data_IF_650714955376
#
_entry.id   IF_650714955376
#
_cell.length_a   1.000
_cell.length_b   1.000
_cell.length_c   1.000
_cell.angle_alpha   90.00
_cell.angle_beta   90.00
_cell.angle_gamma   90.00
#
_symmetry.space_group_name_H-M   'P 1'
#
loop_
_entity.id
_entity.type
_entity.pdbx_description
1 polymer ?
#
# COMPACT_ATOMS: atom_id res chain seq x y z
N UNK A 1 8.95 20.79 2.13
CA UNK A 1 9.52 20.14 0.59
C UNK A 1 9.19 18.54 0.78
N UNK A 2 9.40 17.92 1.36
CA UNK A 2 9.53 16.26 1.83
C UNK A 2 8.46 16.03 1.40
N UNK A 3 7.47 16.25 2.51
CA UNK A 3 6.10 15.49 2.26
C UNK A 3 5.42 15.69 0.83
N UNK A 4 5.46 16.78 0.45
CA UNK A 4 4.70 17.49 -1.12
C UNK A 4 5.60 16.39 -2.17
N UNK A 5 7.10 16.10 -2.18
CA UNK A 5 7.66 15.35 -2.65
C UNK A 5 7.56 14.09 -2.45
N UNK A 6 7.07 13.52 -1.32
CA UNK A 6 7.13 11.91 -1.08
C UNK A 6 5.38 11.83 -1.63
N UNK A 7 4.51 12.55 -1.75
CA UNK A 7 3.68 12.30 -1.96
C UNK A 7 3.73 12.61 -4.12
N UNK A 8 4.32 13.69 -4.22
CA UNK A 8 4.64 13.29 -5.81
C UNK A 8 5.05 12.11 -6.48
N UNK A 9 6.28 11.56 -5.62
CA UNK A 9 6.84 10.27 -5.96
C UNK A 9 5.80 9.33 -5.71
N UNK A 10 4.96 9.29 -4.96
CA UNK A 10 4.34 8.12 -4.46
C UNK A 10 2.98 8.22 -5.26
N UNK A 11 2.23 9.64 -5.75
CA UNK A 11 1.50 9.56 -6.94
C UNK A 11 2.36 9.14 -8.30
N UNK A 12 3.40 9.59 -8.39
CA UNK A 12 3.99 9.32 -10.13
C UNK A 12 4.43 8.07 -9.88
N UNK A 13 4.91 7.45 -8.79
CA UNK A 13 5.18 5.61 -8.82
C UNK A 13 3.13 4.63 -8.74
N UNK A 14 2.45 5.51 -8.62
CA UNK A 14 0.78 5.21 -8.65
C UNK A 14 0.74 5.13 -10.11
N UNK A 15 0.83 6.27 -10.63
CA UNK A 15 0.56 6.64 -11.94
C UNK A 15 0.98 5.61 -13.09
N UNK A 16 -0.11 4.96 -13.78
CA UNK A 16 0.53 4.14 -14.71
C UNK A 16 1.60 4.22 -16.07
N UNK A 17 1.18 6.00 -16.16
CA UNK A 17 1.99 6.43 -17.08
C UNK A 17 3.16 6.73 -16.89
N UNK A 18 3.78 7.55 -15.59
CA UNK A 18 4.84 8.11 -15.63
C UNK A 18 6.11 7.05 -15.83
N UNK A 19 6.21 6.06 -15.43
CA UNK A 19 7.34 5.49 -16.12
C UNK A 19 7.12 4.89 -17.50
N UNK A 20 6.10 4.45 -18.43
CA UNK A 20 6.38 4.75 -19.51
C UNK A 20 7.03 5.79 -20.44
N UNK A 21 6.04 7.10 -19.74
CA UNK A 21 6.43 8.31 -20.58
C UNK A 21 7.86 8.77 -20.15
N UNK A 22 8.54 8.00 -19.34
CA UNK A 22 9.97 8.17 -19.04
C UNK A 22 10.72 7.58 -20.10
N UNK A 23 10.61 6.39 -20.26
CA UNK A 23 11.28 5.14 -21.11
C UNK A 23 10.83 6.01 -22.61
N UNK A 24 9.68 6.16 -23.49
CA UNK A 24 9.37 6.99 -24.38
C UNK A 24 10.60 7.91 -24.61
N UNK A 25 10.83 9.50 -23.43
CA UNK A 25 11.60 10.44 -23.70
C UNK A 25 12.98 9.76 -23.41
N UNK A 26 13.46 8.75 -22.99
CA UNK A 26 14.94 8.33 -22.92
C UNK A 26 15.27 7.46 -24.50
N UNK A 27 13.78 6.69 -24.75
CA UNK A 27 13.63 5.98 -26.18
C UNK A 27 14.61 7.28 -27.25
N UNK A 28 13.83 8.71 -27.31
CA UNK A 28 13.97 9.89 -28.32
C UNK A 28 15.09 10.23 -28.33
N UNK A 29 15.81 9.84 -26.60
CA UNK A 29 16.72 10.44 -26.66
C UNK A 29 18.32 10.06 -27.31
N UNK A 30 17.79 8.27 -27.14
CA UNK A 30 18.96 7.11 -27.31
C UNK A 30 18.72 7.37 -28.94
N UNK A 31 17.69 7.80 -29.50
CA UNK A 31 17.46 7.61 -31.10
C UNK A 31 17.94 9.06 -31.77
N UNK A 32 17.97 9.90 -30.88
CA UNK A 32 18.84 11.53 -31.29
C UNK A 32 20.36 11.03 -31.13
N UNK A 33 20.81 10.01 -29.99
CA UNK A 33 22.01 9.84 -30.07
C UNK A 33 22.77 8.81 -31.26
N UNK A 34 22.35 8.07 -31.01
CA UNK A 34 22.64 7.05 -32.09
C UNK A 34 22.90 7.69 -33.48
N UNK A 35 21.73 8.29 -33.86
CA UNK A 35 22.13 9.25 -35.11
C UNK A 35 22.93 10.46 -35.43
N UNK A 36 23.40 10.68 -34.30
CA UNK A 36 24.37 11.68 -34.44
C UNK A 36 25.36 10.97 -34.27
N UNK A 37 25.84 9.26 -33.29
CA UNK A 37 26.79 8.95 -33.55
C UNK A 37 27.01 8.02 -34.56
N UNK A 38 26.08 7.88 -35.74
CA UNK A 38 26.14 7.14 -37.01
C UNK A 38 26.71 7.97 -37.73
N UNK A 39 26.08 9.51 -37.66
CA UNK A 39 26.77 10.63 -38.50
C UNK A 39 27.99 11.54 -38.46
N UNK A 40 28.52 10.99 -37.22
CA UNK A 40 30.19 11.62 -36.85
C UNK A 40 31.61 10.36 -37.17
N UNK A 41 30.85 8.95 -36.98
CA UNK A 41 31.77 7.87 -37.34
C UNK A 41 31.62 7.49 -38.80
N UNK A 42 30.70 7.49 -39.77
CA UNK A 42 29.91 6.89 -40.63
C UNK A 42 29.96 5.61 -40.87
N UNK A 43 30.04 4.93 -41.72
CA UNK A 43 29.72 3.18 -42.13
C UNK A 43 30.56 2.54 -41.85
N UNK A 44 32.28 3.20 -41.64
CA UNK A 44 33.47 2.60 -41.65
C UNK A 44 33.87 1.67 -41.18
N UNK A 45 33.07 1.50 -39.53
CA UNK A 45 33.16 0.44 -38.87
C UNK A 45 32.36 -0.85 -39.32
N UNK A 46 31.75 -0.67 -40.33
CA UNK A 46 30.49 -2.31 -40.51
C UNK A 46 31.37 -2.59 -41.52
N UNK A 47 32.38 -2.26 -42.10
CA UNK A 47 33.28 -3.37 -43.14
C UNK A 47 34.53 -4.33 -42.59
N UNK A 48 34.16 -4.53 -41.08
CA UNK A 48 34.92 -5.53 -39.88
C UNK A 48 33.71 -6.40 -40.17
N UNK A 49 32.36 -6.02 -39.96
CA UNK A 49 31.03 -7.18 -40.07
C UNK A 49 30.74 -7.56 -40.75
N UNK A 50 30.84 -8.74 -41.68
CA UNK A 50 29.75 -9.14 -42.86
C UNK A 50 28.43 -9.17 -42.55
N UNK A 51 28.21 -9.66 -41.58
CA UNK A 51 26.48 -9.71 -41.31
C UNK A 51 26.11 -8.30 -41.08
N UNK A 52 26.28 -7.39 -41.41
CA UNK A 52 25.86 -5.93 -40.62
C UNK A 52 26.04 -5.18 -41.62
N UNK A 53 26.43 -5.75 -43.21
CA UNK A 53 26.17 -4.43 -44.32
C UNK A 53 25.69 -3.95 -44.14
N UNK A 54 25.56 -2.48 -44.39
CA UNK A 54 24.96 -1.55 -44.87
C UNK A 54 23.67 -1.84 -45.29
N UNK A 55 22.66 -1.48 -44.54
CA UNK A 55 21.47 -1.85 -45.18
C UNK A 55 20.78 -0.68 -46.27
N UNK A 56 20.16 -1.40 -47.37
CA UNK A 56 19.62 -0.41 -48.12
C UNK A 56 18.44 0.30 -47.59
N UNK A 57 18.45 2.14 -47.82
CA UNK A 57 17.65 2.65 -47.24
C UNK A 57 16.10 2.29 -47.61
N UNK A 58 15.38 1.24 -48.22
CA UNK A 58 14.65 0.89 -48.45
C UNK A 58 14.52 -0.20 -47.42
N UNK A 59 15.39 -1.08 -47.53
CA UNK A 59 15.32 -2.52 -46.36
C UNK A 59 15.27 -1.67 -44.83
N UNK A 60 16.13 -0.89 -44.88
CA UNK A 60 16.23 -0.16 -43.03
C UNK A 60 14.00 0.78 -42.98
N UNK A 61 14.14 1.29 -43.82
CA UNK A 61 12.82 1.76 -43.64
C UNK A 61 11.68 1.14 -43.73
N UNK A 62 11.77 -0.56 -44.11
CA UNK A 62 11.15 -1.56 -43.90
C UNK A 62 11.17 -2.45 -42.51
N UNK A 63 12.03 -2.41 -42.27
CA UNK A 63 12.63 -3.35 -40.73
C UNK A 63 11.92 -2.20 -39.78
N UNK A 64 12.21 -0.41 -39.65
CA UNK A 64 11.89 0.28 -38.90
C UNK A 64 10.40 -0.01 -38.78
N UNK A 65 9.74 0.35 -39.76
CA UNK A 65 8.49 0.30 -40.27
C UNK A 65 7.57 -0.74 -39.36
N UNK A 66 7.85 -2.42 -40.31
CA UNK A 66 8.02 -3.29 -39.42
C UNK A 66 7.69 -3.50 -37.75
N UNK A 67 8.58 -3.34 -37.13
CA UNK A 67 9.14 -3.72 -35.83
C UNK A 67 7.99 -2.09 -35.47
N UNK A 68 8.32 -0.93 -35.82
CA UNK A 68 7.16 0.19 -34.97
C UNK A 68 5.68 -0.31 -35.25
N UNK A 69 5.19 -0.18 -36.10
CA UNK A 69 4.21 -1.16 -36.22
C UNK A 69 3.78 -2.05 -35.44
N UNK A 70 4.52 -3.40 -35.55
CA UNK A 70 4.05 -4.41 -34.19
C UNK A 70 3.95 -4.19 -33.09
N UNK A 71 5.21 -3.20 -32.76
CA UNK A 71 5.01 -2.52 -31.47
C UNK A 71 4.15 -1.70 -30.67
N UNK A 72 3.16 -0.75 -31.61
CA UNK A 72 2.29 -0.19 -31.33
C UNK A 72 0.50 -0.95 -31.55
N UNK A 73 0.71 -2.32 -31.80
CA UNK A 73 -0.17 -3.35 -31.85
C UNK A 73 0.06 -3.94 -30.59
N UNK A 74 0.93 -4.72 -30.47
CA UNK A 74 1.70 -5.67 -29.27
C UNK A 74 0.94 -4.53 -28.20
N UNK A 75 1.37 -3.01 -28.01
CA UNK A 75 0.77 -2.49 -26.76
C UNK A 75 -0.38 -2.35 -26.58
N UNK A 76 -1.34 -1.99 -27.59
CA UNK A 76 -2.48 -1.68 -27.77
C UNK A 76 -3.05 -2.78 -26.65
N UNK A 77 -2.39 -4.25 -27.67
CA UNK A 77 -3.34 -5.64 -26.69
C UNK A 77 -2.68 -5.90 -25.57
N UNK A 78 -1.67 -5.42 -25.10
CA UNK A 78 -1.22 -5.63 -23.67
C UNK A 78 -2.29 -4.79 -22.82
N UNK A 79 -2.63 -3.45 -23.32
CA UNK A 79 -2.95 -2.23 -22.55
C UNK A 79 -4.48 -3.04 -22.33
N UNK A 80 -5.19 -3.41 -22.94
CA UNK A 80 -6.53 -3.97 -23.44
C UNK A 80 -6.60 -4.72 -22.65
N UNK A 81 -5.49 -5.83 -22.26
CA UNK A 81 -5.54 -7.26 -21.45
C UNK A 81 -5.36 -6.75 -20.16
N UNK A 82 -4.64 -5.80 -20.25
CA UNK A 82 -4.54 -5.49 -18.15
C UNK A 82 -5.63 -4.63 -17.94
N UNK A 83 -6.33 -3.56 -18.67
CA UNK A 83 -8.04 -3.39 -18.64
C UNK A 83 -8.65 -4.47 -17.74
N UNK A 84 -8.92 -5.37 -18.85
CA UNK A 84 -9.64 -6.63 -18.37
C UNK A 84 -9.73 -7.47 -17.48
N UNK A 85 -8.25 -7.44 -17.29
CA UNK A 85 -7.54 -8.24 -15.64
C UNK A 85 -8.14 -6.71 -14.77
N UNK A 86 -8.08 -5.72 -14.34
CA UNK A 86 -8.18 -5.10 -13.98
C UNK A 86 -9.51 -4.88 -13.39
N UNK A 87 -10.99 -4.98 -14.49
CA UNK A 87 -12.24 -5.03 -14.57
C UNK A 87 -12.49 -6.31 -13.40
N UNK A 88 -12.23 -7.34 -13.66
CA UNK A 88 -11.96 -8.76 -13.60
C UNK A 88 -11.64 -8.66 -11.93
N UNK A 89 -11.10 -8.36 -11.44
CA UNK A 89 -10.17 -7.90 -10.46
C UNK A 89 -10.86 -7.01 -9.50
N UNK A 90 -11.10 -6.26 -10.14
CA UNK A 90 -12.41 -4.90 -9.18
C UNK A 90 -13.81 -5.76 -9.11
N UNK A 91 -13.82 -6.73 -10.11
CA UNK A 91 -15.36 -6.98 -10.02
C UNK A 91 -15.34 -8.70 -8.93
N UNK A 92 -14.56 -8.95 -8.79
CA UNK A 92 -14.49 -10.35 -7.51
C UNK A 92 -13.83 -9.63 -6.67
N UNK A 93 -12.97 -9.08 -6.12
CA UNK A 93 -12.15 -8.82 -4.96
C UNK A 93 -12.45 -7.35 -4.28
N UNK A 94 -13.25 -6.19 -5.14
CA UNK A 94 -13.14 -5.14 -4.61
C UNK A 94 -12.43 -3.70 -5.24
N UNK A 95 -13.13 -2.87 -5.51
CA UNK A 95 -12.53 -1.47 -5.94
C UNK A 95 -11.33 -0.84 -5.38
N UNK A 96 -10.84 -1.45 -4.29
CA UNK A 96 -9.65 -0.79 -3.88
C UNK A 96 -8.63 -1.31 -4.40
N UNK A 97 -8.49 -3.10 -4.76
CA UNK A 97 -7.62 -3.68 -5.12
C UNK A 97 -6.98 -3.28 -6.75
N UNK A 98 -7.66 -2.04 -7.34
CA UNK A 98 -7.55 -1.45 -8.70
C UNK A 98 -6.53 -0.41 -8.51
N UNK A 99 -5.72 -0.07 -7.54
CA UNK A 99 -5.20 0.80 -7.21
C UNK A 99 -3.80 0.08 -7.20
N UNK A 100 -3.92 -1.29 -6.83
CA UNK A 100 -2.28 -1.93 -6.44
C UNK A 100 -1.80 -2.15 -7.97
N UNK A 101 -2.94 -2.85 -8.56
CA UNK A 101 -2.72 -3.42 -10.49
C UNK A 101 -2.37 -2.07 -11.09
N UNK A 102 -2.71 -0.72 -10.74
CA UNK A 102 -2.03 0.37 -11.53
C UNK A 102 -0.77 0.99 -11.24
N UNK A 103 -0.11 0.14 -9.65
CA UNK A 103 1.00 0.43 -9.26
C UNK A 103 1.86 -0.80 -9.72
N UNK A 104 1.67 -1.39 -10.39
CA UNK A 104 2.40 -2.73 -10.61
C UNK A 104 3.63 -2.71 -11.87
N UNK A 105 4.71 -2.42 -11.23
CA UNK A 105 5.81 -1.67 -12.10
C UNK A 105 6.15 -2.95 -13.41
N UNK A 106 5.82 -4.18 -13.21
CA UNK A 106 5.84 -5.02 -14.76
C UNK A 106 4.84 -4.71 -15.64
N UNK A 107 3.91 -4.19 -15.39
CA UNK A 107 2.98 -3.90 -16.50
C UNK A 107 3.49 -2.11 -16.65
N UNK A 108 3.98 -1.32 -15.98
CA UNK A 108 4.53 -0.29 -16.53
C UNK A 108 5.67 -0.46 -17.35
N UNK A 109 6.69 -1.11 -17.01
CA UNK A 109 7.95 -1.41 -17.69
C UNK A 109 7.75 -2.19 -19.37
N UNK A 110 6.44 -2.85 -19.02
CA UNK A 110 6.31 -3.57 -20.12
C UNK A 110 5.44 -2.54 -21.28
N UNK A 111 4.37 -1.79 -20.92
CA UNK A 111 4.05 -0.92 -21.81
C UNK A 111 4.94 -0.10 -22.49
N UNK A 112 5.88 0.46 -21.18
CA UNK A 112 6.87 1.40 -21.28
C UNK A 112 7.98 0.78 -22.37
N UNK A 113 7.69 -0.19 -22.59
CA UNK A 113 8.98 -0.71 -23.41
C UNK A 113 8.40 -1.25 -24.92
N UNK A 114 7.58 -1.06 -25.20
CA UNK A 114 6.55 -1.48 -26.25
C UNK A 114 6.60 0.11 -27.15
N UNK A 115 5.90 1.02 -26.19
CA UNK A 115 5.99 2.89 -26.59
C UNK A 115 7.15 2.87 -26.95
N UNK A 116 8.35 2.91 -25.62
CA UNK A 116 9.67 3.25 -26.16
C UNK A 116 9.77 2.82 -27.59
N UNK A 117 10.22 1.52 -27.82
CA UNK A 117 10.65 0.81 -28.89
C UNK A 117 9.69 1.58 -30.38
N UNK A 118 8.46 1.71 -29.72
CA UNK A 118 7.35 2.24 -31.43
C UNK A 118 8.44 3.87 -31.90
N UNK A 119 8.57 4.78 -30.63
CA UNK A 119 8.70 6.17 -30.80
C UNK A 119 10.93 5.95 -31.50
N UNK A 120 10.96 5.30 -30.50
CA UNK A 120 12.70 4.80 -31.19
C UNK A 120 12.37 4.58 -33.07
N UNK A 121 11.78 3.61 -33.26
CA UNK A 121 11.46 3.30 -34.83
C UNK A 121 11.07 4.83 -35.32
N UNK A 122 10.10 5.31 -35.15
CA UNK A 122 9.45 6.39 -35.61
C UNK A 122 10.93 7.62 -35.82
N UNK A 123 11.34 7.57 -34.93
CA UNK A 123 12.29 8.89 -34.56
C UNK A 123 13.46 8.53 -36.00
N UNK A 124 13.89 7.25 -35.85
CA UNK A 124 15.38 6.85 -36.82
C UNK A 124 14.23 7.07 -38.19
N UNK A 125 13.03 6.25 -38.24
CA UNK A 125 12.63 6.15 -39.53
C UNK A 125 12.77 7.43 -40.47
N UNK A 126 12.36 8.71 -39.74
CA UNK A 126 12.25 9.81 -40.45
C UNK A 126 13.94 10.14 -40.71
N UNK A 127 14.50 9.96 -39.98
CA UNK A 127 16.39 10.35 -40.90
C UNK A 127 16.57 9.65 -41.89
N UNK A 128 16.07 8.17 -42.18
CA UNK A 128 16.45 7.81 -43.53
C UNK A 128 15.89 7.99 -44.38
N UNK A 129 17.01 8.49 -45.59
CA UNK A 129 16.62 9.67 -46.74
C UNK A 129 17.47 8.20 -47.60
N UNK A 130 16.80 8.13 -48.89
CA UNK A 130 16.96 8.21 -49.81
C UNK A 130 17.83 8.95 -51.23
N UNK A 131 18.71 8.22 -52.03
CA UNK A 131 19.67 9.01 -52.98
C UNK A 131 18.61 10.05 -53.80
N UNK A 132 17.85 9.15 -54.13
CA UNK A 132 16.83 10.09 -55.06
C UNK A 132 16.07 11.30 -54.44
N UNK A 133 15.91 10.97 -52.88
CA UNK A 133 14.97 12.38 -52.16
C UNK A 133 15.77 13.30 -51.83
N UNK A 134 17.32 12.84 -51.67
CA UNK A 134 18.53 13.93 -51.38
C UNK A 134 18.89 14.63 -52.23
N UNK A 135 19.16 14.33 -53.60
CA UNK A 135 20.06 15.17 -54.87
C UNK A 135 21.03 14.32 -54.49
N UNK A 136 21.63 13.45 -54.06
CA UNK A 136 22.93 12.96 -53.40
C UNK A 136 22.77 11.50 -52.49
N UNK A 137 24.63 11.76 -51.56
CA UNK A 137 24.12 10.47 -51.29
C UNK A 137 23.39 9.88 -50.16
N UNK A 138 22.77 8.74 -50.43
CA UNK A 138 21.77 8.06 -49.25
C UNK A 138 22.16 8.36 -47.97
N UNK A 139 21.63 8.52 -46.56
CA UNK A 139 21.90 8.02 -45.60
C UNK A 139 20.75 6.63 -44.89
N UNK A 140 21.61 6.52 -43.73
CA UNK A 140 20.89 4.85 -43.34
C UNK A 140 21.91 5.03 -42.25
N UNK A 141 20.93 5.19 -40.96
CA UNK A 141 21.58 5.34 -39.36
C UNK A 141 21.82 3.81 -39.38
N UNK A 142 23.31 2.90 -39.36
CA UNK A 142 22.71 1.45 -39.76
C UNK A 142 22.86 1.31 -37.75
N UNK A 143 24.00 2.23 -37.26
CA UNK A 143 24.35 2.04 -35.60
C UNK A 143 22.56 2.25 -35.24
N UNK A 144 21.71 3.07 -35.39
CA UNK A 144 20.69 3.70 -35.06
C UNK A 144 19.54 2.23 -35.25
N UNK A 145 19.63 1.28 -36.32
CA UNK A 145 18.37 0.36 -37.02
C UNK A 145 19.57 -0.95 -35.75
N UNK A 146 20.80 -1.01 -35.42
CA UNK A 146 20.95 -2.44 -34.98
C UNK A 146 20.24 -2.34 -33.36
N UNK A 147 20.33 -0.72 -32.91
CA UNK A 147 19.72 -0.76 -31.54
C UNK A 147 18.01 -0.99 -31.49
N UNK A 148 17.57 -0.71 -32.71
CA UNK A 148 15.98 -1.55 -33.16
C UNK A 148 15.82 -2.35 -32.95
N UNK A 149 16.79 -3.26 -33.76
CA UNK A 149 16.04 -4.81 -33.66
C UNK A 149 16.50 -5.65 -32.63
N UNK A 150 17.68 -4.92 -31.50
CA UNK A 150 18.00 -5.30 -30.25
C UNK A 150 16.47 -5.09 -29.55
N UNK A 151 16.04 -3.66 -29.83
CA UNK A 151 14.87 -3.58 -28.72
C UNK A 151 14.01 -4.69 -28.90
N UNK A 152 13.47 -4.33 -30.29
CA UNK A 152 12.45 -5.05 -30.85
C UNK A 152 12.69 -6.70 -30.34
N UNK A 153 14.09 -7.31 -30.30
CA UNK A 153 14.39 -8.68 -29.32
C UNK A 153 13.88 -8.41 -27.74
N UNK A 154 14.34 -7.64 -27.37
CA UNK A 154 13.95 -7.39 -25.89
C UNK A 154 12.73 -7.43 -25.55
N UNK A 155 11.78 -6.31 -26.53
CA UNK A 155 10.64 -6.41 -26.67
C UNK A 155 9.67 -7.89 -26.65
N UNK A 156 10.04 -8.36 -27.54
CA UNK A 156 9.91 -10.66 -27.24
C UNK A 156 9.66 -11.05 -25.91
N UNK A 157 11.28 -10.64 -25.33
CA UNK A 157 11.75 -11.03 -23.96
C UNK A 157 10.38 -10.59 -22.88
N UNK A 158 10.13 -9.42 -22.82
CA UNK A 158 9.10 -8.75 -22.37
C UNK A 158 7.87 -8.75 -22.14
N UNK A 159 7.22 -9.20 -23.64
CA UNK A 159 6.03 -9.57 -23.66
C UNK A 159 5.74 -11.36 -23.40
N UNK A 160 6.45 -11.69 -23.42
CA UNK A 160 6.57 -13.74 -22.68
C UNK A 160 6.88 -13.13 -21.16
N UNK A 161 7.47 -12.56 -20.51
CA UNK A 161 7.27 -12.34 -19.50
C UNK A 161 5.91 -11.44 -18.82
N UNK A 162 5.50 -10.96 -20.25
CA UNK A 162 4.04 -10.39 -19.51
C UNK A 162 2.94 -11.27 -19.44
N UNK A 163 2.50 -12.24 -20.29
CA UNK A 163 2.09 -13.41 -20.39
C UNK A 163 2.04 -13.86 -19.00
N UNK A 164 2.96 -14.12 -18.84
CA UNK A 164 3.57 -15.06 -17.59
C UNK A 164 2.84 -13.88 -16.22
N UNK A 165 3.53 -12.72 -16.21
CA UNK A 165 3.45 -11.82 -15.31
C UNK A 165 1.80 -11.39 -14.58
N UNK A 166 0.82 -11.31 -15.65
CA UNK A 166 -0.57 -10.81 -15.57
C UNK A 166 -1.63 -12.07 -14.65
N UNK A 167 -1.54 -12.66 -15.10
CA UNK A 167 -2.00 -14.05 -14.57
C UNK A 167 -1.88 -14.27 -13.34
N UNK A 168 -0.57 -14.35 -13.53
CA UNK A 168 -0.26 -14.81 -11.72
C UNK A 168 0.07 -13.58 -10.75
N UNK A 169 -0.07 -12.28 -10.97
CA UNK A 169 -0.61 -11.52 -10.61
C UNK A 169 -2.34 -11.22 -9.97
N UNK A 170 -3.05 -11.33 -10.88
CA UNK A 170 -4.49 -11.51 -10.58
C UNK A 170 -4.96 -12.63 -9.39
N UNK A 171 -3.97 -13.84 -9.61
CA UNK A 171 -4.37 -15.34 -8.62
C UNK A 171 -4.79 -14.36 -6.97
N UNK A 172 -5.97 -14.81 -6.47
CA UNK A 172 -5.94 -14.09 -5.39
C UNK A 172 -5.42 -13.96 -4.05
N UNK A 173 -4.42 -15.41 -4.04
CA UNK A 173 -3.62 -15.90 -2.76
C UNK A 173 -2.43 -14.64 -3.13
N UNK A 174 -1.89 -14.58 -4.20
CA UNK A 174 -0.95 -13.30 -4.27
C UNK A 174 -1.30 -11.80 -3.85
N UNK A 175 -2.17 -11.65 -4.15
CA UNK A 175 -3.31 -10.15 -4.05
C UNK A 175 -3.27 -10.29 -2.25
N UNK A 176 -3.53 -11.38 -1.73
CA UNK A 176 -3.89 -11.23 0.16
C UNK A 176 -2.12 -10.87 0.20
N UNK A 177 -1.43 -12.21 -0.37
CA UNK A 177 -0.16 -12.52 0.06
C UNK A 177 0.43 -10.43 0.31
N UNK A 178 0.43 -9.93 -1.22
CA UNK A 178 1.09 -8.69 -1.18
C UNK A 178 0.32 -7.51 -0.30
N UNK A 179 -0.59 -7.92 0.36
CA UNK A 179 -1.58 -6.90 1.34
C UNK A 179 -1.15 -6.92 2.46
N UNK A 180 -1.05 -8.64 2.98
CA UNK A 180 -0.95 -9.02 3.72
C UNK A 180 1.03 -8.88 4.72
N UNK A 181 2.09 -9.33 3.30
CA UNK A 181 2.87 -8.42 3.87
C UNK A 181 3.46 -7.58 4.06
N UNK A 182 2.28 -6.28 3.25
CA UNK A 182 2.89 -5.19 3.35
C UNK A 182 2.13 -4.10 4.75
N UNK A 183 0.72 -5.56 5.56
CA UNK A 183 0.81 -5.19 6.62
C UNK A 183 1.71 -5.34 7.84
N UNK A 184 1.87 -6.60 7.47
CA UNK A 184 3.13 -6.92 8.43
C UNK A 184 4.57 -5.90 8.60
N UNK A 185 5.02 -5.32 7.24
CA UNK A 185 6.01 -4.15 7.11
C UNK A 185 5.73 -3.06 7.91
N UNK A 186 4.42 -2.59 7.65
CA UNK A 186 4.01 -1.62 8.31
C UNK A 186 3.70 -1.49 9.48
N UNK A 187 3.56 -2.79 10.11
CA UNK A 187 2.85 -2.72 11.67
C UNK A 187 4.70 -2.86 12.32
N UNK A 188 5.69 -3.84 11.85
CA UNK A 188 7.18 -3.41 11.69
C UNK A 188 7.55 -2.20 11.75
N UNK A 189 7.46 -1.41 10.52
CA UNK A 189 8.01 0.05 10.65
C UNK A 189 7.31 0.95 11.94
N UNK A 190 6.29 1.29 12.26
CA UNK A 190 5.28 1.93 13.08
C UNK A 190 5.75 1.08 14.34
N UNK A 191 5.62 0.44 14.50
CA UNK A 191 5.49 -0.57 15.96
C UNK A 191 6.94 -1.28 16.14
N UNK A 192 8.20 -0.36 16.30
CA UNK A 192 9.14 -1.31 16.30
C UNK A 192 9.31 -1.97 17.65
N UNK A 193 9.95 -3.27 17.39
CA UNK A 193 10.22 -4.01 18.94
C UNK A 193 10.75 -3.45 19.93
N UNK A 194 12.09 -3.09 19.45
CA UNK A 194 13.07 -2.64 20.45
C UNK A 194 14.00 -1.39 19.81
N UNK A 195 13.16 -0.04 20.30
CA UNK A 195 13.92 1.15 19.82
C UNK A 195 13.68 1.96 21.14
N UNK A 196 14.49 2.28 21.99
CA UNK A 196 14.52 3.28 23.13
C UNK A 196 13.77 1.78 24.30
N UNK A 197 14.02 2.89 25.27
CA UNK A 197 14.10 2.39 27.06
C UNK A 197 12.59 2.14 27.06
N UNK A 198 12.05 1.31 27.61
CA UNK A 198 10.45 0.62 27.67
C UNK A 198 9.94 2.62 28.28
N UNK A 199 8.97 2.63 27.56
CA UNK A 199 8.32 3.85 27.97
C UNK A 199 7.73 3.69 29.14
N UNK A 200 8.32 4.79 29.83
CA UNK A 200 8.83 5.26 31.65
C UNK A 200 6.92 5.59 31.87
N UNK A 201 6.72 4.82 32.59
CA UNK A 201 5.58 5.00 33.34
C UNK A 201 4.49 5.93 33.38
N UNK A 202 6.56 7.43 33.64
CA UNK A 202 6.08 8.50 33.38
C UNK A 202 5.34 8.87 31.96
N UNK A 203 5.69 8.86 31.07
CA UNK A 203 5.41 9.07 29.89
C UNK A 203 3.95 9.49 29.56
N UNK A 204 2.79 8.25 30.19
CA UNK A 204 1.63 8.99 30.25
C UNK A 204 0.88 9.54 31.04
N UNK A 205 1.27 10.20 32.34
CA UNK A 205 0.86 11.15 32.96
C UNK A 205 -0.15 12.31 32.39
N UNK A 206 -1.03 12.13 32.56
CA UNK A 206 -2.48 13.23 32.31
C UNK A 206 -1.95 14.14 33.06
N UNK A 207 -1.05 14.30 34.51
CA UNK A 207 -0.91 15.63 34.77
C UNK A 207 0.61 16.74 34.02
N UNK A 208 0.97 16.24 33.05
CA UNK A 208 1.45 16.78 32.19
C UNK A 208 1.05 17.38 31.13
N UNK A 209 -0.40 17.24 30.69
CA UNK A 209 -1.15 17.98 30.02
C UNK A 209 -1.58 18.78 30.53
N UNK A 210 -1.21 19.81 29.82
CA UNK A 210 -1.55 22.00 30.20
C UNK A 210 -3.05 21.64 30.96
N UNK A 211 -3.44 22.19 31.31
CA UNK A 211 -5.16 22.55 32.09
C UNK A 211 -5.80 23.00 30.99
N UNK A 212 -5.76 23.75 29.55
CA UNK A 212 -6.45 24.31 28.54
C UNK A 212 -6.58 23.14 28.14
N UNK A 213 -5.51 21.90 27.74
CA UNK A 213 -6.02 21.33 26.78
C UNK A 213 -6.91 19.83 27.49
N UNK A 214 -6.81 19.88 29.05
CA UNK A 214 -7.00 18.60 29.56
C UNK A 214 -8.35 18.29 29.32
N UNK A 215 -9.04 17.04 29.27
CA UNK A 215 -10.10 16.50 29.22
C UNK A 215 -11.27 16.75 30.16
N UNK A 216 -11.87 17.92 31.21
CA UNK A 216 -12.58 18.00 31.81
C UNK A 216 -13.73 18.74 31.13
N UNK A 217 -15.01 17.96 31.17
CA UNK A 217 -16.33 18.26 31.22
C UNK A 217 -16.19 19.41 30.05
N UNK A 218 -17.90 19.83 30.32
CA UNK A 218 -18.80 21.03 28.93
C UNK A 218 -18.09 22.16 28.64
N UNK A 219 -17.21 22.83 29.78
CA UNK A 219 -16.93 24.16 29.16
C UNK A 219 -15.47 23.77 28.84
N UNK A 220 -14.72 24.23 27.67
CA UNK A 220 -12.99 24.26 27.15
C UNK A 220 -12.82 25.61 26.77
N UNK A 221 -11.83 26.27 27.81
CA UNK A 221 -11.61 27.66 27.44
C UNK A 221 -10.72 27.86 26.40
N UNK A 222 -11.38 27.69 24.92
CA UNK A 222 -11.18 28.03 23.75
C UNK A 222 -10.20 29.24 23.32
N UNK A 223 -10.25 30.17 23.94
CA UNK A 223 -10.03 31.56 24.15
C UNK A 223 -8.37 31.43 24.25
N UNK A 224 -8.10 30.01 24.87
CA UNK A 224 -6.66 29.94 25.03
C UNK A 224 -5.73 29.08 24.16
N UNK A 225 -6.62 28.93 23.27
CA UNK A 225 -6.39 27.83 22.00
C UNK A 225 -6.39 28.58 20.38
N UNK A 226 -5.25 28.06 19.64
CA UNK A 226 -5.36 28.49 18.60
C UNK A 226 -6.19 27.24 18.19
N UNK A 227 -7.14 27.33 17.17
CA UNK A 227 -7.36 26.14 16.38
C UNK A 227 -6.51 26.36 14.74
N UNK A 228 -6.15 25.28 14.22
CA UNK A 228 -5.43 25.52 13.31
C UNK A 228 -6.57 24.31 12.25
N UNK A 229 -7.14 25.11 11.41
CA UNK A 229 -7.96 24.37 10.58
C UNK A 229 -7.78 23.82 9.52
N UNK A 230 -8.32 22.36 8.93
CA UNK A 230 -8.45 22.24 7.09
C UNK A 230 -8.85 23.10 5.94
N UNK A 231 -7.69 23.51 5.26
CA UNK A 231 -8.52 24.39 3.97
C UNK A 231 -9.04 23.45 3.07
N UNK A 232 -9.18 21.94 3.15
CA UNK A 232 -9.69 21.43 1.88
C UNK A 232 -10.65 20.10 2.45
N UNK A 233 -11.34 19.18 1.84
CA UNK A 233 -11.85 18.45 2.08
C UNK A 233 -11.70 16.82 1.51
N UNK A 234 -11.44 16.36 2.06
CA UNK A 234 -10.93 15.02 1.79
C UNK A 234 -10.26 13.59 3.10
N UNK A 235 -9.69 13.05 2.30
CA UNK A 235 -8.66 12.22 3.65
C UNK A 235 -7.57 12.51 3.61
N UNK A 236 -6.93 12.51 5.25
CA UNK A 236 -5.86 12.70 5.79
C UNK A 236 -4.73 11.80 5.00
N UNK A 237 -4.21 11.92 4.15
CA UNK A 237 -2.85 10.57 3.55
C UNK A 237 -1.80 10.85 3.87
N UNK A 238 -1.59 11.81 4.95
CA UNK A 238 0.03 12.19 5.59
C UNK A 238 -0.07 13.36 6.23
N UNK A 239 0.54 12.99 7.57
CA UNK A 239 0.86 13.65 8.98
C UNK A 239 2.47 14.01 9.07
N UNK A 240 3.06 15.06 9.16
CA UNK A 240 4.60 15.50 9.49
C UNK A 240 4.65 15.40 10.43
N UNK A 241 5.07 14.15 11.57
CA UNK A 241 4.72 14.09 12.87
C UNK A 241 6.47 14.42 13.22
N UNK A 242 7.51 14.55 12.46
CA UNK A 242 8.80 15.60 13.08
C UNK A 242 8.77 16.43 12.57
N UNK A 243 8.38 17.07 12.04
CA UNK A 243 8.20 18.66 11.45
C UNK A 243 6.85 19.34 12.59
N UNK A 244 5.80 18.70 12.98
CA UNK A 244 4.88 18.83 13.93
C UNK A 244 5.36 18.73 15.42
N UNK A 245 6.48 17.72 15.87
CA UNK A 245 7.13 18.21 17.18
C UNK A 245 8.25 19.43 17.09
N UNK A 246 9.02 19.50 15.62
CA UNK A 246 9.98 20.60 15.36
C UNK A 246 9.56 21.77 15.50
N UNK A 247 8.24 21.89 15.09
CA UNK A 247 7.11 23.23 15.23
C UNK A 247 6.87 23.75 16.30
N UNK A 248 6.00 22.52 16.96
CA UNK A 248 5.67 22.88 18.26
C UNK A 248 6.89 23.06 19.28
N UNK A 249 7.63 22.09 19.29
CA UNK A 249 8.91 22.69 20.03
C UNK A 249 9.90 24.60 20.05
N UNK A 250 9.88 24.66 18.33
CA UNK A 250 10.91 25.98 18.14
C UNK A 250 9.70 27.20 18.43
N UNK A 251 8.39 27.05 18.70
CA UNK A 251 7.60 27.92 19.37
C UNK A 251 7.12 27.95 20.26
N UNK A 252 7.35 26.96 21.28
CA UNK A 252 7.47 26.56 22.27
C UNK A 252 5.50 26.59 22.82
N UNK A 253 4.72 25.26 21.85
CA UNK A 253 3.53 25.03 21.81
C UNK A 253 3.87 23.73 22.31
N UNK A 254 2.37 23.49 22.93
CA UNK A 254 1.81 21.66 22.89
C UNK A 254 0.26 21.91 21.67
N UNK A 255 0.58 21.00 20.99
CA UNK A 255 -0.36 20.66 19.90
C UNK A 255 -1.11 19.79 20.47
N UNK A 256 -2.35 19.43 20.24
CA UNK A 256 -3.16 17.90 20.27
C UNK A 256 -3.91 17.97 18.89
N UNK A 257 -3.77 16.65 18.43
CA UNK A 257 -4.09 16.42 16.78
C UNK A 257 -5.63 15.69 16.75
N UNK A 258 -6.58 16.15 16.21
CA UNK A 258 -8.01 15.79 15.95
C UNK A 258 -8.18 14.58 15.28
N UNK A 259 -6.99 14.72 14.10
CA UNK A 259 -7.17 13.42 13.04
C UNK A 259 -6.08 12.78 12.90
N UNK A 260 -6.58 11.44 12.35
CA UNK A 260 -5.28 10.79 11.56
C UNK A 260 -5.26 10.29 10.79
N UNK A 261 -3.79 10.23 9.99
CA UNK A 261 -4.05 9.25 8.60
C UNK A 261 -4.98 8.26 8.64
N UNK A 262 -6.00 8.69 7.21
CA UNK A 262 -6.98 7.82 7.00
C UNK A 262 -8.26 8.24 6.99
N UNK A 263 -8.30 9.49 8.12
CA UNK A 263 -9.48 10.14 8.25
C UNK A 263 -10.43 10.72 7.31
N UNK A 264 -11.54 11.54 7.43
CA UNK A 264 -11.98 12.26 6.28
C UNK A 264 -12.15 13.59 7.36
N UNK A 265 -11.93 14.71 6.23
CA UNK A 265 -11.57 16.19 7.30
C UNK A 265 -12.67 16.84 6.05
N UNK A 266 -13.53 17.76 6.49
CA UNK A 266 -13.76 18.69 6.01
C UNK A 266 -13.38 20.29 5.76
N UNK A 267 -13.61 21.23 5.18
CA UNK A 267 -13.21 22.38 4.61
C UNK A 267 -13.46 23.18 6.34
N UNK A 268 -12.34 24.17 6.88
CA UNK A 268 -13.22 24.77 8.35
C UNK A 268 -13.27 23.68 9.54
N UNK A 269 -12.84 22.12 9.04
CA UNK A 269 -12.45 21.89 10.75
C UNK A 269 -11.48 21.60 10.87
N UNK A 270 -11.42 22.07 12.36
CA UNK A 270 -9.50 21.71 12.98
C UNK A 270 -9.16 20.67 13.21
N UNK A 271 -8.06 20.71 12.33
CA UNK A 271 -6.75 19.74 12.11
C UNK A 271 -6.08 19.29 13.55
N UNK A 272 -6.04 20.22 14.81
CA UNK A 272 -5.25 20.27 15.77
C UNK A 272 -5.55 21.57 16.52
N UNK A 273 -5.76 21.67 17.64
CA UNK A 273 -5.66 22.59 19.02
C UNK A 273 -3.87 23.20 19.14
N UNK A 274 -3.84 23.85 19.17
CA UNK A 274 -2.69 25.00 19.62
C UNK A 274 -2.33 25.27 20.80
N UNK A 275 -1.83 24.89 21.81
CA UNK A 275 -1.29 25.88 23.21
C UNK A 275 -0.24 26.17 23.76
N UNK A 276 0.40 27.70 24.09
CA UNK A 276 -1.06 28.69 24.17
C UNK A 276 -1.13 29.16 23.03
N UNK A 277 -2.23 29.70 22.74
CA UNK A 277 -2.70 30.72 21.41
C UNK A 277 -1.73 32.30 21.50
N UNK A 278 -1.19 32.50 21.76
CA UNK A 278 -0.64 33.92 21.82
C UNK A 278 0.62 33.53 20.83
N UNK A 279 1.65 32.23 21.28
CA UNK A 279 2.45 31.58 20.53
C UNK A 279 2.17 31.20 19.49
N UNK A 280 0.77 30.72 19.20
CA UNK A 280 0.57 30.19 17.42
C UNK A 280 0.39 31.83 16.22
N UNK A 281 1.33 32.33 16.08
CA UNK A 281 1.17 33.59 15.38
C UNK A 281 0.74 32.91 14.13
N UNK A 282 0.73 33.81 12.83
CA UNK A 282 0.23 33.44 11.57
C UNK A 282 1.20 33.04 10.66
N UNK A 283 2.38 32.81 11.05
CA UNK A 283 2.98 31.99 10.68
C UNK A 283 3.41 30.51 11.33
N UNK A 284 3.28 30.38 12.59
CA UNK A 284 3.16 29.28 12.93
C UNK A 284 2.12 28.39 12.47
N UNK A 285 0.57 29.05 12.32
CA UNK A 285 -0.79 28.40 11.93
C UNK A 285 -0.38 27.76 10.34
N UNK A 286 -0.04 28.59 9.74
CA UNK A 286 0.46 28.07 8.13
C UNK A 286 1.38 26.91 8.13
N UNK A 287 2.53 26.57 9.03
CA UNK A 287 3.07 26.02 9.06
C UNK A 287 2.65 24.62 9.96
N UNK A 288 2.16 25.01 10.50
CA UNK A 288 1.12 23.50 11.61
C UNK A 288 -0.02 23.15 10.21
N UNK A 289 -0.70 24.26 9.62
CA UNK A 289 -1.63 23.55 8.58
C UNK A 289 -1.10 22.48 7.85
N UNK A 290 0.44 23.12 6.98
CA UNK A 290 0.63 22.85 5.80
C UNK A 290 1.45 21.31 6.37
N UNK A 291 1.72 20.69 7.76
CA UNK A 291 2.20 19.41 7.73
C UNK A 291 0.61 18.46 7.90
N UNK A 292 -0.08 18.87 7.68
CA UNK A 292 -0.95 17.80 7.03
C UNK A 292 -1.21 17.66 5.28
N UNK A 293 -1.62 16.85 4.94
CA UNK A 293 -1.67 16.01 3.19
C UNK A 293 -3.10 15.79 3.20
N UNK A 294 -3.32 16.30 2.62
CA UNK A 294 -5.44 16.19 2.16
C UNK A 294 -5.23 15.55 1.02
N UNK A 295 -6.20 14.32 0.49
CA UNK A 295 -6.25 13.81 -0.70
C UNK A 295 -7.46 13.21 -0.73
N UNK A 296 -7.67 13.17 -2.07
CA UNK A 296 -9.57 12.39 -2.40
C UNK A 296 -9.38 10.71 -2.08
N UNK A 297 -8.62 10.09 -1.68
CA UNK A 297 -8.39 8.82 -1.51
C UNK A 297 -7.63 8.77 -0.36
N UNK A 298 -8.45 7.31 0.58
CA UNK A 298 -7.02 6.90 1.22
C UNK A 298 -5.94 5.88 0.95
N UNK A 299 -5.06 6.16 1.47
CA UNK A 299 -3.65 5.58 0.74
C UNK A 299 -2.87 4.81 2.12
N UNK A 300 -2.66 3.05 2.37
CA UNK A 300 -1.50 2.82 3.18
C UNK A 300 -0.35 3.53 3.37
N UNK A 301 -0.12 4.61 2.90
CA UNK A 301 1.04 5.17 3.11
C UNK A 301 1.61 5.62 4.77
N UNK A 302 0.40 6.09 5.35
CA UNK A 302 0.26 6.11 6.82
C UNK A 302 -0.89 5.68 7.65
N UNK A 303 -1.59 5.01 6.94
CA UNK A 303 -2.85 4.26 7.61
C UNK A 303 -2.70 2.73 7.62
N UNK A 304 -3.07 1.90 8.45
CA UNK A 304 -2.49 0.53 8.85
C UNK A 304 -4.00 -0.04 8.54
N UNK A 305 -5.06 1.28 8.79
CA UNK A 305 -6.18 0.78 8.93
C UNK A 305 -6.83 0.16 7.10
N UNK A 306 -6.24 0.89 6.37
CA UNK A 306 -6.63 0.79 4.92
C UNK A 306 -6.28 -0.52 4.55
N UNK A 307 -5.16 -1.24 4.63
CA UNK A 307 -4.29 -2.90 4.43
C UNK A 307 -5.34 -3.76 4.94
N UNK A 308 -5.96 -3.39 6.55
CA UNK A 308 -6.70 -4.36 6.85
C UNK A 308 -8.37 -4.08 6.69
N UNK A 309 -8.34 -2.97 6.03
CA UNK A 309 -9.61 -2.55 5.15
C UNK A 309 -10.12 -3.88 4.03
N UNK A 310 -8.83 -3.72 3.56
CA UNK A 310 -8.38 -4.59 2.15
C UNK A 310 -8.63 -6.01 2.20
N UNK A 311 -8.05 -6.34 3.57
CA UNK A 311 -8.24 -7.75 3.67
C UNK A 311 -9.95 -8.15 4.16
N UNK A 312 -10.35 -7.26 4.52
CA UNK A 312 -11.75 -7.31 5.81
C UNK A 312 -12.75 -7.46 4.15
N UNK A 313 -12.37 -6.65 3.39
CA UNK A 313 -13.13 -5.96 2.47
C UNK A 313 -13.31 -7.45 1.39
N UNK A 314 -11.55 -8.29 1.06
CA UNK A 314 -11.80 -9.36 0.40
C UNK A 314 -12.59 -10.43 0.73
N UNK A 315 -12.32 -10.54 2.06
CA UNK A 315 -13.05 -11.92 3.28
C UNK A 315 -14.25 -11.76 2.90
N UNK A 316 -14.97 -10.50 3.54
CA UNK A 316 -16.26 -10.07 3.78
C UNK A 316 -17.19 -10.76 2.12
N UNK A 317 -16.58 -10.03 0.70
CA UNK A 317 -16.89 -10.83 -0.43
C UNK A 317 -17.00 -12.26 -0.56
N UNK A 318 -15.98 -12.62 0.01
CA UNK A 318 -15.71 -14.02 -0.61
C UNK A 318 -16.92 -15.09 0.50
N UNK A 319 -17.17 -14.69 1.22
CA UNK A 319 -18.26 -14.85 2.57
C UNK A 319 -19.17 -14.51 2.02
N UNK A 320 -19.85 -13.86 1.03
CA UNK A 320 -21.19 -13.28 0.71
C UNK A 320 -21.66 -14.54 -0.50
N UNK A 321 -23.29 -14.26 -0.14
CA UNK A 321 -23.82 -15.08 -0.43
C UNK A 321 -23.66 -16.12 -2.15
N UNK A 322 -23.41 -15.13 -3.28
CA UNK A 322 -23.17 -15.06 -4.56
C UNK A 322 -21.72 -15.34 -4.85
N UNK A 323 -21.11 -15.53 -3.78
CA UNK A 323 -19.61 -16.18 -3.83
C UNK A 323 -19.42 -17.41 -3.21
N UNK A 324 -19.37 -17.63 -1.93
CA UNK A 324 -19.58 -18.92 -1.11
C UNK A 324 -18.21 -18.76 -1.11
N UNK A 325 -17.47 -18.68 -0.91
CA UNK A 325 -15.86 -19.08 -1.10
C UNK A 325 -14.59 -19.04 0.86
N UNK A 326 -15.42 -20.03 1.42
CA UNK A 326 -14.51 -20.11 2.98
C UNK A 326 -12.65 -20.19 2.46
N UNK A 327 -12.48 -20.65 1.91
CA UNK A 327 -10.75 -20.78 1.90
C UNK A 327 -10.38 -19.23 1.38
N UNK A 328 -10.83 -18.58 0.24
CA UNK A 328 -10.19 -17.35 0.29
C UNK A 328 -10.31 -16.56 1.47
N UNK A 329 -11.16 -16.64 2.19
CA UNK A 329 -11.52 -15.74 3.89
C UNK A 329 -10.59 -16.37 4.64
N UNK A 330 -10.84 -17.81 4.65
CA UNK A 330 -9.52 -18.26 5.74
C UNK A 330 -8.01 -17.79 5.54
N UNK A 331 -7.48 -17.70 4.01
CA UNK A 331 -6.44 -16.95 4.07
C UNK A 331 -6.13 -15.66 4.30
N UNK A 332 -7.30 -14.76 4.09
CA UNK A 332 -7.15 -13.18 4.87
C UNK A 332 -7.29 -13.59 6.30
N UNK A 333 -8.01 -13.93 7.34
CA UNK A 333 -7.81 -14.39 8.34
C UNK A 333 -6.46 -14.50 8.78
N UNK A 334 -5.93 -15.40 7.97
CA UNK A 334 -4.46 -16.56 8.50
C UNK A 334 -3.24 -14.78 8.53
N UNK A 335 -3.64 -14.01 7.48
CA UNK A 335 -2.71 -13.07 7.47
C UNK A 335 -2.89 -11.62 8.94
N UNK A 336 -4.30 -11.50 8.68
CA UNK A 336 -4.96 -10.66 9.86
C UNK A 336 -4.60 -11.27 11.14
N UNK A 337 -4.64 -12.64 11.76
CA UNK A 337 -4.09 -12.97 12.82
C UNK A 337 -2.49 -12.94 13.03
N UNK A 338 -1.82 -12.99 11.70
CA UNK A 338 -0.34 -12.41 11.48
C UNK A 338 0.29 -11.57 12.02
N UNK A 339 -0.55 -10.35 11.47
CA UNK A 339 -0.23 -9.05 12.03
C UNK A 339 -0.76 -8.92 13.00
N UNK A 340 -1.86 -9.33 13.70
CA UNK A 340 -1.95 -9.47 14.81
C UNK A 340 -1.66 -9.80 16.39
N UNK A 341 -0.91 -10.75 15.34
CA UNK A 341 0.07 -11.61 16.66
C UNK A 341 1.49 -10.72 16.78
N UNK A 342 2.32 -10.07 15.97
CA UNK A 342 3.35 -9.41 15.96
C UNK A 342 2.77 -7.79 16.35
N UNK A 343 1.48 -7.37 16.13
CA UNK A 343 0.89 -6.31 17.20
C UNK A 343 0.91 -6.62 18.19
N UNK A 344 0.83 -7.82 19.29
CA UNK A 344 0.43 -8.27 20.11
C UNK A 344 1.53 -8.15 21.31
N UNK A 345 2.84 -8.50 20.59
CA UNK A 345 4.18 -8.37 21.41
C UNK A 345 4.71 -7.06 21.03
N UNK A 346 4.27 -6.01 20.66
CA UNK A 346 4.93 -4.52 20.51
C UNK A 346 4.18 -3.58 21.24
N UNK A 347 4.82 -2.64 21.12
CA UNK A 347 4.36 -1.46 22.59
C UNK A 347 3.74 -0.24 21.42
N UNK A 348 2.71 0.12 21.83
CA UNK A 348 2.13 0.80 21.54
C UNK A 348 2.42 2.47 21.67
N UNK A 349 3.20 3.33 21.04
CA UNK A 349 3.62 4.63 21.52
C UNK A 349 2.42 5.22 22.48
N UNK A 350 3.18 6.16 22.88
CA UNK A 350 2.64 6.78 24.14
C UNK A 350 1.84 8.10 23.22
N UNK A 351 0.38 8.01 23.40
CA UNK A 351 -0.62 9.53 23.10
C UNK A 351 0.59 10.78 23.06
N UNK A 352 1.24 11.01 24.54
CA UNK A 352 2.01 11.96 24.94
C UNK A 352 3.05 11.66 24.04
N UNK A 353 3.81 12.69 23.12
CA UNK A 353 5.01 12.97 22.43
C UNK A 353 6.12 13.74 22.97
N UNK A 354 6.88 13.76 23.35
CA UNK A 354 7.64 14.58 23.90
C UNK A 354 8.83 15.43 22.81
N UNK A 355 9.66 16.43 22.87
CA UNK A 355 10.79 16.69 22.28
C UNK A 355 12.21 16.27 22.59
N UNK A 356 13.36 16.27 22.19
CA UNK A 356 14.60 15.54 22.68
C UNK A 356 15.04 16.33 24.66
N UNK A 357 13.96 17.12 25.12
CA UNK A 357 14.22 18.02 25.96
C UNK A 357 13.40 17.35 27.20
N UNK A 358 12.63 16.31 26.90
CA UNK A 358 11.77 16.04 27.83
C UNK A 358 10.09 16.50 27.74
N UNK A 359 10.16 17.56 27.23
CA UNK A 359 8.72 18.26 27.07
C UNK A 359 7.98 18.14 26.53
N UNK A 360 6.62 17.78 26.80
CA UNK A 360 5.53 17.66 25.76
C UNK A 360 5.54 18.72 24.63
N UNK A 361 5.15 18.22 23.56
CA UNK A 361 4.85 18.87 22.74
C UNK A 361 3.78 18.25 21.77
N UNK A 362 3.63 17.28 21.59
CA UNK A 362 2.36 16.95 20.77
C UNK A 362 1.57 15.59 21.69
N UNK A 363 -0.13 16.30 21.77
CA UNK A 363 -1.07 14.70 22.38
C UNK A 363 -1.93 13.95 21.16
N UNK A 364 -1.10 13.26 20.88
CA UNK A 364 -1.80 12.01 19.66
C UNK A 364 -2.61 11.55 20.28
N UNK A 365 -3.76 10.33 19.34
CA UNK A 365 -4.74 9.78 19.64
C UNK A 365 -4.45 8.66 18.97
N UNK A 366 -3.12 7.15 19.35
CA UNK A 366 -2.53 6.11 18.61
C UNK A 366 -3.59 5.31 18.43
N UNK A 367 -3.77 4.80 17.24
CA UNK A 367 -4.60 3.34 17.17
C UNK A 367 -4.26 2.25 18.25
N UNK A 368 -5.39 1.72 19.21
CA UNK A 368 -5.11 0.51 19.80
C UNK A 368 -5.21 -0.61 19.57
N UNK A 369 -4.40 -1.99 19.86
CA UNK A 369 -4.92 -2.97 19.85
C UNK A 369 -6.02 -3.40 19.18
N UNK A 370 -7.12 -3.05 20.62
CA UNK A 370 -8.43 -2.98 20.55
C UNK A 370 -9.54 -2.60 18.91
N UNK A 371 -8.89 -1.33 18.13
CA UNK A 371 -9.59 -1.27 17.16
C UNK A 371 -8.87 -1.89 16.08
N UNK A 372 -7.44 -1.86 15.80
CA UNK A 372 -7.32 -3.27 14.68
C UNK A 372 -7.90 -4.22 15.03
N UNK A 373 -8.14 -4.79 16.31
CA UNK A 373 -8.90 -5.73 16.23
C UNK A 373 -10.54 -6.20 15.91
N UNK A 374 -11.29 -4.70 16.51
CA UNK A 374 -12.43 -4.96 15.99
C UNK A 374 -12.66 -4.68 14.58
N UNK A 375 -12.01 -3.85 14.06
CA UNK A 375 -11.70 -3.51 12.35
C UNK A 375 -11.77 -4.70 11.41
N UNK A 376 -10.13 -5.43 12.24
CA UNK A 376 -10.48 -6.72 11.07
C UNK A 376 -11.44 -8.18 11.28
N UNK A 377 -11.57 -8.18 13.16
CA UNK A 377 -12.41 -9.35 13.33
C UNK A 377 -13.78 -9.27 13.57
N UNK A 378 -13.89 -7.94 14.46
CA UNK A 378 -15.25 -7.44 14.69
C UNK A 378 -16.18 -7.20 13.03
N UNK A 379 -15.49 -6.84 11.99
CA UNK A 379 -15.86 -6.60 10.72
C UNK A 379 -16.37 -7.55 10.43
N UNK A 380 -15.63 -8.99 10.73
CA UNK A 380 -15.68 -10.15 9.71
C UNK A 380 -16.37 -11.23 10.54
N UNK A 381 -16.85 -10.54 11.74
CA UNK A 381 -17.87 -11.66 12.74
C UNK A 381 -18.89 -11.83 12.67
N UNK A 382 -19.87 -11.09 11.50
CA UNK A 382 -21.22 -11.41 10.96
C UNK A 382 -20.94 -12.25 10.15
N UNK A 383 -19.84 -12.16 8.64
CA UNK A 383 -19.80 -12.96 7.64
C UNK A 383 -19.41 -14.55 8.07
N UNK A 384 -18.15 -14.74 8.60
CA UNK A 384 -17.51 -15.63 9.66
C UNK A 384 -18.98 -16.81 10.25
N UNK A 385 -19.34 -16.18 10.64
CA UNK A 385 -20.89 -16.82 11.87
C UNK A 385 -21.54 -17.54 10.75
N UNK A 386 -21.70 -16.97 9.60
CA UNK A 386 -22.75 -18.08 8.81
C UNK A 386 -22.27 -19.05 8.20
N UNK A 387 -20.67 -19.21 8.15
CA UNK A 387 -20.18 -20.27 7.83
C UNK A 387 -19.07 -21.47 8.35
N UNK A 388 -18.92 -22.36 8.75
CA UNK A 388 -18.23 -23.16 9.57
C UNK A 388 -16.78 -23.60 9.67
N UNK A 389 -16.51 -22.94 8.49
CA UNK A 389 -15.05 -23.58 7.90
C UNK A 389 -14.14 -21.95 8.53
N UNK A 390 -15.10 -20.85 8.38
CA UNK A 390 -14.77 -19.17 7.97
C UNK A 390 -14.72 -18.94 9.82
N UNK A 391 -15.62 -19.72 10.45
CA UNK A 391 -16.05 -19.10 11.94
C UNK A 391 -14.69 -20.13 12.71
N UNK A 392 -14.52 -21.04 12.37
CA UNK A 392 -13.63 -22.05 13.02
C UNK A 392 -12.29 -21.68 12.87
N UNK A 393 -11.95 -21.09 11.48
CA UNK A 393 -10.56 -20.05 11.38
C UNK A 393 -10.35 -18.77 12.17
N UNK A 394 -11.81 -18.27 12.35
CA UNK A 394 -11.64 -16.97 12.99
C UNK A 394 -11.44 -17.29 14.39
N UNK A 395 -11.83 -18.39 15.08
CA UNK A 395 -11.53 -18.85 16.48
C UNK A 395 -10.33 -19.30 16.80
N UNK A 396 -9.42 -19.94 15.63
CA UNK A 396 -8.38 -20.72 15.67
C UNK A 396 -6.99 -19.01 15.49
N UNK A 397 -7.35 -18.08 14.57
CA UNK A 397 -6.73 -17.30 14.61
C UNK A 397 -6.89 -16.37 15.52
N UNK A 398 -7.36 -15.85 16.35
CA UNK A 398 -7.83 -15.01 17.93
C UNK A 398 -7.08 -16.16 18.60
N UNK A 399 -7.30 -17.22 18.60
CA UNK A 399 -6.22 -18.29 19.74
C UNK A 399 -4.75 -18.07 19.31
N UNK A 400 -4.32 -18.08 18.17
CA UNK A 400 -2.49 -17.84 17.47
C UNK A 400 -2.39 -16.54 18.44
N UNK A 401 -3.55 -15.34 17.84
CA UNK A 401 -2.98 -14.34 18.95
C UNK A 401 -2.83 -14.11 20.11
N UNK A 402 -4.11 -14.89 20.97
CA UNK A 402 -3.72 -15.04 22.44
C UNK A 402 -2.50 -15.70 22.75
N UNK A 403 -2.06 -16.59 22.03
CA UNK A 403 -0.67 -17.86 22.26
C UNK A 403 0.50 -16.51 22.81
N UNK A 404 0.71 -15.52 22.06
CA UNK A 404 1.81 -14.79 22.15
C UNK A 404 1.62 -13.55 22.86
N UNK A 405 0.40 -13.15 23.51
CA UNK A 405 -0.18 -12.58 24.56
C UNK A 405 0.05 -12.45 25.72
N UNK A 406 0.59 -11.52 26.31
CA UNK A 406 0.28 -11.48 27.85
C UNK A 406 -0.39 -10.25 28.50
N UNK A 407 -0.94 -8.95 27.97
CA UNK A 407 -1.23 -8.07 28.34
C UNK A 407 -3.01 -8.80 28.59
N UNK A 408 -3.44 -8.74 29.79
CA UNK A 408 -4.29 -8.53 30.05
C UNK A 408 -5.87 -8.29 29.75
N UNK A 409 -5.54 -7.04 29.37
CA UNK A 409 -6.50 -6.20 28.70
C UNK A 409 -6.48 -6.27 27.52
N UNK A 410 -6.01 -6.90 26.59
CA UNK A 410 -5.60 -7.28 24.85
C UNK A 410 -5.96 -8.96 25.11
N UNK A 411 -5.69 -9.41 26.29
CA UNK A 411 -6.88 -11.03 25.97
C UNK A 411 -7.97 -10.95 26.38
N UNK A 412 -8.59 -9.77 27.36
CA UNK A 412 -10.10 -9.55 27.24
C UNK A 412 -10.79 -9.28 26.64
N UNK A 413 -9.96 -8.62 25.56
CA UNK A 413 -10.43 -8.44 24.27
C UNK A 413 -10.61 -9.02 23.31
N UNK A 414 -9.59 -10.15 23.00
CA UNK A 414 -9.67 -11.41 22.16
C UNK A 414 -11.14 -12.39 22.95
N UNK A 415 -11.13 -12.51 24.48
CA UNK A 415 -12.31 -12.95 24.78
C UNK A 415 -13.59 -12.29 24.59
N UNK A 416 -13.89 -11.02 24.46
CA UNK A 416 -15.20 -10.54 24.14
C UNK A 416 -15.48 -11.02 22.50
N UNK A 417 -14.39 -11.12 21.72
CA UNK A 417 -14.81 -11.73 20.11
C UNK A 417 -15.13 -12.83 20.13
N UNK A 418 -14.73 -13.68 20.98
CA UNK A 418 -14.93 -15.35 20.93
C UNK A 418 -16.37 -15.29 21.56
N UNK A 419 -16.74 -14.84 22.37
CA UNK A 419 -17.86 -14.86 23.00
C UNK A 419 -19.20 -14.12 22.14
N UNK A 420 -18.44 -13.06 20.64
CA UNK A 420 -19.05 -12.44 19.75
C UNK A 420 -19.46 -13.90 18.38
N UNK A 421 -18.64 -14.36 18.06
CA UNK A 421 -18.67 -14.76 17.23
C UNK A 421 -19.43 -16.45 17.32
N UNK A 422 -19.34 -16.82 18.78
CA UNK A 422 -20.01 -18.11 18.99
C UNK A 422 -21.27 -17.64 18.94
N UNK A 423 -21.58 -16.61 19.86
CA UNK A 423 -23.25 -16.05 19.98
C UNK A 423 -23.97 -15.64 18.65
N UNK A 424 -23.58 -15.23 17.81
CA UNK A 424 -24.01 -15.21 16.30
C UNK A 424 -23.87 -16.72 15.94
N UNK A 425 -22.91 -17.30 15.46
CA UNK A 425 -23.06 -18.83 14.96
C UNK A 425 -24.06 -19.78 15.53
N UNK A 426 -24.19 -19.52 16.81
CA UNK A 426 -25.34 -20.23 17.57
C UNK A 426 -26.46 -19.71 16.73
N UNK A 427 -27.26 -19.03 16.16
CA UNK A 427 -28.12 -18.22 15.33
C UNK A 427 -28.15 -18.48 14.06
N UNK A 428 -27.24 -18.72 13.48
CA UNK A 428 -27.26 -19.25 12.32
C UNK A 428 -26.61 -20.55 11.72
N UNK A 429 -25.77 -21.22 12.60
CA UNK A 429 -25.56 -22.48 12.32
C UNK A 429 -26.56 -23.58 12.84
N UNK A 430 -26.60 -24.80 12.42
CA UNK A 430 -27.36 -26.04 12.28
C UNK A 430 -26.83 -27.38 12.85
N UNK A 431 -27.32 -27.88 13.37
CA UNK A 431 -26.37 -29.69 13.19
C UNK A 431 -25.31 -29.51 13.71
N UNK A 432 -24.25 -30.36 12.92
CA UNK A 432 -23.01 -30.68 13.36
C UNK A 432 -21.85 -29.14 13.01
N UNK A 433 -22.28 -28.25 11.98
CA UNK A 433 -21.64 -26.91 11.78
C UNK A 433 -21.84 -25.80 12.87
N UNK A 434 -23.10 -25.63 13.77
CA UNK A 434 -23.22 -25.30 15.25
C UNK A 434 -22.16 -26.06 16.23
N UNK A 435 -22.29 -27.23 16.53
CA UNK A 435 -21.67 -28.04 17.41
C UNK A 435 -19.68 -27.73 17.14
N UNK A 436 -19.57 -27.77 16.17
CA UNK A 436 -17.96 -27.82 15.67
C UNK A 436 -17.73 -26.32 16.12
N UNK A 437 -18.38 -25.13 15.67
CA UNK A 437 -17.72 -23.68 16.45
C UNK A 437 -17.96 -23.69 17.31
N UNK A 438 -19.19 -24.46 18.31
CA UNK A 438 -19.39 -23.96 19.78
C UNK A 438 -18.41 -24.79 20.40
N UNK A 439 -17.86 -25.95 20.10
CA UNK A 439 -16.85 -26.45 20.95
C UNK A 439 -15.47 -25.93 20.70
N UNK A 440 -14.98 -25.56 19.04
CA UNK A 440 -14.20 -24.52 19.07
C UNK A 440 -14.14 -23.49 20.26
N UNK A 441 -14.83 -22.90 19.85
CA UNK A 441 -14.90 -21.45 20.99
C UNK A 441 -14.78 -21.61 22.86
N UNK A 442 -15.48 -22.85 22.96
CA UNK A 442 -15.28 -23.09 24.36
C UNK A 442 -13.38 -23.99 25.08
N UNK A 443 -13.15 -24.39 23.84
CA UNK A 443 -12.05 -24.74 23.87
C UNK A 443 -10.99 -23.40 24.46
N UNK A 444 -11.11 -22.72 23.35
CA UNK A 444 -10.15 -20.94 23.25
C UNK A 444 -11.12 -20.53 25.07
N UNK A 445 -12.06 -20.63 24.88
CA UNK A 445 -12.62 -19.78 26.27
C UNK A 445 -12.29 -20.55 27.56
N UNK A 446 -11.91 -21.77 27.87
CA UNK A 446 -10.80 -21.99 28.74
C UNK A 446 -9.36 -21.63 28.70
N UNK A 447 -8.86 -22.16 27.68
CA UNK A 447 -7.36 -21.44 27.26
C UNK A 447 -7.25 -19.99 28.16
N UNK A 448 -8.22 -19.27 27.40
CA UNK A 448 -8.35 -17.51 27.87
C UNK A 448 -7.92 -17.66 29.20
N UNK A 449 -9.27 -18.43 30.17
CA UNK A 449 -9.26 -18.59 32.01
C UNK A 449 -8.19 -19.12 32.49
N UNK A 450 -7.52 -20.20 31.83
CA UNK A 450 -6.41 -20.94 32.55
C UNK A 450 -4.70 -20.77 31.74
N UNK A 451 -4.47 -20.28 32.09
CA UNK A 451 -2.78 -20.20 31.76
C UNK A 451 -2.33 -21.28 31.15
N UNK A 452 -2.23 -22.46 32.56
CA UNK A 452 -1.57 -23.25 32.19
C UNK A 452 -2.03 -24.57 31.32
N UNK A 453 -2.80 -24.38 30.87
CA UNK A 453 -4.25 -24.92 29.75
C UNK A 453 -3.93 -24.97 28.73
N UNK A 454 -3.34 -23.19 28.46
CA UNK A 454 -3.21 -22.58 26.87
C UNK A 454 -1.97 -23.21 26.46
N UNK A 455 -0.99 -23.36 27.70
CA UNK A 455 0.60 -23.86 27.48
C UNK A 455 0.37 -25.47 26.97
N UNK A 456 -0.75 -26.31 27.32
CA UNK A 456 -0.68 -27.44 27.15
C UNK A 456 -1.75 -27.88 25.71
N UNK A 457 -2.26 -26.78 25.37
CA UNK A 457 -3.00 -26.72 24.38
C UNK A 457 -2.09 -26.94 22.87
N UNK A 458 -1.14 -26.45 23.27
CA UNK A 458 0.01 -26.08 22.19
C UNK A 458 0.75 -27.23 22.09
N UNK A 459 0.90 -28.22 23.22
CA UNK A 459 1.71 -29.73 22.85
C UNK A 459 0.78 -30.16 22.51
N UNK A 460 -0.78 -30.23 22.24
CA UNK A 460 -1.79 -31.31 21.93
C UNK A 460 -1.50 -31.32 20.20
N UNK A 461 -2.40 -31.99 20.19
CA UNK A 461 -2.80 -32.48 17.94
C UNK A 461 -3.99 -31.80 17.96
N UNK A 462 -4.80 -31.44 19.01
CA UNK A 462 -5.61 -30.54 19.08
C UNK A 462 -5.72 -29.03 19.24
N UNK A 463 -4.19 -28.45 18.15
CA UNK A 463 -3.83 -26.66 18.15
C UNK A 463 -4.52 -26.32 17.58
N UNK A 464 -4.45 -25.25 18.14
CA UNK A 464 -5.20 -23.73 17.81
C UNK A 464 -4.60 -23.16 16.62
N UNK A 465 -3.23 -23.44 16.52
CA UNK A 465 -2.80 -23.08 15.08
C UNK A 465 -1.83 -23.82 14.01
N UNK A 466 -2.64 -25.28 14.32
CA UNK A 466 -1.49 -26.16 13.37
C UNK A 466 -2.21 -27.73 13.76
N UNK A 467 -2.16 -28.72 12.65
CA UNK A 467 -2.04 -29.76 12.77
C UNK A 467 -0.75 -30.89 12.77
N UNK A 468 0.10 -31.17 13.98
CA UNK A 468 1.58 -31.78 13.86
C UNK A 468 0.95 -33.31 13.80
#
# INVERSE_FOLDING_TARGET
>A
MRARLLRLADMLRQSYWFLPSLMAAAAILLAGGMIWLDSYQGSLWMDRLPWLRASRPSGARQLLSAIGGSMITVAGTVFSVTIAAVVYASGQYGPRLLSNFMRDRGNQITLGTFIATFLYCLVVLRTVRSPEESGGVGFVPNLALLVAVLLALCSIAVLIFFIHHVPSKIHINNVIEDVGQRLLREVGHRFPRLLGDPSDPRHDDEAAIPDPLRRYGDARPTSKLRLVESTGTGYIQFVRDEELLRLAASHDLVIRLHYQPGDFVHAGRPLLEAWPAERCGEEAYRALANTFLIGSQRTALQDLRFLIDELVEIAARALSRGVNDPFTAVTCLDWLSAAMSDLCGREIPSHLRQDEEGSLRVIAHPHGFNEFLDRGFGALAQYCANDMVAAQRFLSSLGEVAMVCDDPKRLAAIKRYVDRIARLARSRLEGFNRIAVTDRANMLRNALEQPDYRWQLRDEAAWLGGAA
#
